data_IF_669632176394
#
_entry.id   IF_669632176394
#
_cell.length_a   1.000
_cell.length_b   1.000
_cell.length_c   1.000
_cell.angle_alpha   90.00
_cell.angle_beta   90.00
_cell.angle_gamma   90.00
#
_symmetry.space_group_name_H-M   'P 1'
#
loop_
_entity.id
_entity.type
_entity.pdbx_description
1 polymer ?
#
# COMPACT_ATOMS: atom_id res chain seq x y z
N UNK A 1 13.05 3.19 -0.55
CA UNK A 1 13.36 3.39 -1.69
C UNK A 1 12.09 3.81 -2.44
N UNK A 2 11.78 5.03 -2.87
CA UNK A 2 10.60 5.48 -3.46
C UNK A 2 9.83 5.22 -4.28
N UNK A 3 8.46 5.05 -4.05
CA UNK A 3 7.48 4.30 -5.58
C UNK A 3 6.43 5.66 -5.56
N UNK A 4 6.41 5.61 -6.69
CA UNK A 4 4.94 6.48 -7.19
C UNK A 4 3.47 5.73 -7.46
N UNK A 5 2.46 6.27 -6.94
CA UNK A 5 1.57 5.24 -7.46
C UNK A 5 0.42 6.65 -7.18
N UNK A 6 0.09 6.79 -8.62
CA UNK A 6 -0.57 7.13 -8.93
C UNK A 6 -0.21 8.91 -9.00
N UNK A 7 -0.48 10.10 -8.00
CA UNK A 7 0.08 10.86 -7.81
C UNK A 7 0.62 10.94 -6.21
N UNK A 8 0.48 9.90 -5.69
CA UNK A 8 1.37 9.62 -4.58
C UNK A 8 2.55 9.13 -4.30
N UNK A 9 3.35 10.12 -4.26
CA UNK A 9 4.91 9.40 -3.49
C UNK A 9 5.29 8.72 -2.38
N UNK A 10 5.62 7.47 -2.44
CA UNK A 10 5.65 6.72 -1.14
C UNK A 10 6.97 6.34 -0.70
N UNK A 11 7.46 6.78 0.46
CA UNK A 11 8.83 6.03 0.86
C UNK A 11 8.69 4.77 1.81
N UNK A 12 9.10 3.93 0.71
CA UNK A 12 8.85 2.60 1.12
C UNK A 12 9.62 2.15 2.51
N UNK A 13 10.59 2.86 2.56
CA UNK A 13 11.59 2.27 3.58
C UNK A 13 10.98 2.78 5.19
N UNK A 14 9.71 4.09 5.21
CA UNK A 14 8.95 4.50 6.22
C UNK A 14 8.24 4.04 6.38
N UNK A 15 7.58 2.38 5.37
CA UNK A 15 6.28 2.26 5.83
C UNK A 15 6.24 1.14 7.54
N UNK A 16 5.56 1.29 8.26
CA UNK A 16 5.54 0.43 9.18
C UNK A 16 4.55 -0.75 8.60
N UNK A 17 3.25 -0.56 8.57
CA UNK A 17 2.61 -1.70 7.98
C UNK A 17 1.73 -1.28 6.87
N UNK A 18 1.04 -2.33 5.89
CA UNK A 18 -0.11 -2.08 5.24
C UNK A 18 -1.24 -2.59 5.43
N UNK A 19 -2.14 -2.02 5.34
CA UNK A 19 -3.57 -2.49 5.80
C UNK A 19 -4.46 -2.36 4.60
N UNK A 20 -5.13 -3.76 3.71
CA UNK A 20 -5.61 -4.49 2.90
C UNK A 20 -7.37 -4.25 2.83
N UNK A 21 -7.90 -3.17 2.40
CA UNK A 21 -9.05 -2.99 2.54
C UNK A 21 -9.65 -3.50 1.06
N UNK A 22 -10.14 -4.93 1.10
CA UNK A 22 -10.38 -5.83 -0.07
C UNK A 22 -12.03 -5.36 -1.00
N UNK A 23 -12.84 -4.72 0.17
CA UNK A 23 -14.19 -4.17 -0.19
C UNK A 23 -14.30 -3.20 -1.47
N UNK A 24 -13.11 -2.27 -1.80
CA UNK A 24 -12.80 -1.37 -2.43
C UNK A 24 -11.57 -1.26 -2.86
N UNK A 25 -10.59 -2.10 -3.32
CA UNK A 25 -9.58 -2.28 -3.94
C UNK A 25 -8.61 -1.03 -3.29
N UNK A 26 -8.65 -0.87 -2.14
CA UNK A 26 -7.72 -0.04 -1.15
C UNK A 26 -6.95 -0.11 -0.20
N UNK A 27 -5.85 0.56 0.23
CA UNK A 27 -5.08 0.05 0.67
C UNK A 27 -4.79 1.08 2.24
N UNK A 28 -4.71 0.95 3.14
CA UNK A 28 -3.57 2.09 4.14
C UNK A 28 -2.50 1.65 4.23
N UNK A 29 -1.69 2.91 3.76
CA UNK A 29 0.10 2.60 4.42
C UNK A 29 0.39 3.81 5.62
N UNK A 30 1.06 2.59 6.79
CA UNK A 30 0.81 3.27 8.11
C UNK A 30 2.48 4.08 8.08
N UNK A 31 2.80 4.77 8.09
CA UNK A 31 4.14 5.39 8.57
C UNK A 31 4.17 5.50 9.77
N UNK A 32 3.33 5.66 10.26
CA UNK A 32 3.33 5.73 12.00
C UNK A 32 2.01 5.06 12.72
N UNK A 33 1.66 5.18 13.87
CA UNK A 33 0.10 5.00 14.43
C UNK A 33 -0.63 5.39 14.48
N UNK A 34 -0.12 7.25 13.77
CA UNK A 34 -1.30 8.37 13.94
C UNK A 34 -1.42 8.68 12.27
N UNK A 35 -0.05 8.67 11.54
CA UNK A 35 0.71 8.78 10.09
C UNK A 35 0.00 7.89 8.98
N UNK A 36 -0.87 7.96 8.34
CA UNK A 36 -1.25 6.70 7.14
C UNK A 36 -1.61 7.66 6.06
N UNK A 37 -1.46 6.58 4.66
CA UNK A 37 -2.08 7.28 3.42
C UNK A 37 -2.73 6.68 3.05
N UNK A 38 -3.89 7.08 2.49
CA UNK A 38 -5.28 5.95 1.89
C UNK A 38 -4.85 6.04 0.25
N UNK A 39 -4.34 5.15 -0.34
CA UNK A 39 -4.40 4.65 -1.91
C UNK A 39 -5.13 3.81 -2.17
N UNK A 40 -6.32 4.08 -3.26
CA UNK A 40 -7.11 3.36 -4.08
C UNK A 40 -6.39 2.65 -5.60
N UNK A 41 -6.96 1.63 -5.94
CA UNK A 41 -6.71 1.13 -7.09
C UNK A 41 -7.93 1.12 -7.92
N UNK A 42 -8.00 1.22 -8.86
CA UNK A 42 -8.72 1.19 -10.50
C UNK A 42 -9.02 -0.42 -10.45
N UNK A 43 -8.81 -1.54 -10.27
CA UNK A 43 -9.05 -2.86 -9.73
C UNK A 43 -8.17 -3.38 -8.99
N UNK A 44 -8.16 -5.01 -8.67
CA UNK A 44 -7.62 -5.44 -8.10
C UNK A 44 -6.22 -6.14 -8.43
N UNK A 45 -6.04 -6.50 -9.70
CA UNK A 45 -4.52 -6.76 -10.62
C UNK A 45 -3.60 -5.97 -10.35
N UNK A 46 -4.08 -4.34 -10.09
CA UNK A 46 -3.22 -3.27 -10.03
C UNK A 46 -2.47 -3.02 -8.42
N UNK A 47 -3.77 -3.23 -7.62
CA UNK A 47 -3.53 -3.66 -5.94
C UNK A 47 -2.57 -4.56 -5.98
N UNK A 48 -2.58 -6.09 -6.50
CA UNK A 48 -1.85 -7.03 -6.34
C UNK A 48 -0.01 -6.82 -7.01
N UNK A 49 -0.41 -6.17 -8.39
CA UNK A 49 1.10 -5.93 -8.52
C UNK A 49 1.75 -4.51 -7.83
N UNK A 50 0.92 -3.97 -6.99
CA UNK A 50 1.45 -2.69 -6.21
C UNK A 50 1.84 -3.90 -5.05
N UNK A 51 1.24 -4.62 -4.28
CA UNK A 51 2.09 -5.89 -3.10
C UNK A 51 2.96 -6.80 -3.62
N UNK A 52 3.05 -7.22 -4.51
CA UNK A 52 4.08 -8.08 -5.66
C UNK A 52 5.52 -7.36 -5.15
N UNK A 53 5.34 -5.99 -5.72
CA UNK A 53 6.72 -4.47 -6.00
C UNK A 53 7.16 -4.15 -4.45
N UNK A 54 6.09 -4.49 -4.03
CA UNK A 54 6.03 -4.24 -2.37
C UNK A 54 7.33 -5.23 -1.79
N UNK A 55 7.34 -6.43 -2.42
CA UNK A 55 8.05 -7.53 -1.89
C UNK A 55 7.22 -7.72 -0.22
N UNK A 56 6.13 -7.49 0.25
CA UNK A 56 5.08 -7.65 1.57
C UNK A 56 4.07 -8.68 0.84
N UNK A 57 4.51 -9.57 0.02
CA UNK A 57 3.23 -10.79 0.05
C UNK A 57 3.12 -10.96 1.16
N UNK A 58 3.56 -11.08 2.67
CA UNK A 58 2.70 -11.89 3.73
C UNK A 58 2.07 -10.64 4.51
N UNK A 59 0.35 -10.63 4.38
CA UNK A 59 -0.31 -10.08 4.56
C UNK A 59 -0.61 -11.17 6.23
N UNK A 60 -0.29 -10.45 6.95
CA UNK A 60 -0.14 -11.42 8.49
C UNK A 60 -1.77 -11.43 8.67
N UNK A 61 -2.16 -12.78 8.28
CA UNK A 61 -3.59 -13.38 8.73
C UNK A 61 -4.21 -13.26 10.47
#
# INVERSE_FOLDING_TARGET
MLVQVDDAVINTDQILFININDKNNSIKIFFSEEVYRSVSFPNYDDLNRFLGFMGREKIFA
#
